data_IF_581479999020
#
_entry.id   IF_581479999020
#
_cell.length_a   1.000
_cell.length_b   1.000
_cell.length_c   1.000
_cell.angle_alpha   90.00
_cell.angle_beta   90.00
_cell.angle_gamma   90.00
#
_symmetry.space_group_name_H-M   'P 1'
#
loop_
_entity.id
_entity.type
_entity.pdbx_description
1 polymer ?
#
# COMPACT_ATOMS: atom_id res chain seq x y z
N UNK A 1 2.81 -6.75 32.31
CA UNK A 1 2.36 -6.71 31.09
C UNK A 1 1.85 -5.84 30.44
N UNK A 2 0.81 -4.80 31.36
CA UNK A 2 0.05 -3.67 31.02
C UNK A 2 0.42 -2.38 30.32
N UNK A 3 1.82 -2.11 30.81
CA UNK A 3 2.57 -0.95 30.72
C UNK A 3 2.70 -1.09 29.21
N UNK A 4 3.21 -2.62 28.65
CA UNK A 4 3.84 -2.78 27.34
C UNK A 4 2.59 -2.69 26.40
N UNK A 5 1.81 -2.72 26.39
CA UNK A 5 0.49 -2.91 25.89
C UNK A 5 -0.29 -1.42 25.26
N UNK A 6 0.16 -0.59 26.89
CA UNK A 6 -0.56 0.83 26.48
C UNK A 6 0.34 1.16 25.45
N UNK A 7 1.72 1.23 25.93
CA UNK A 7 2.48 1.55 24.94
C UNK A 7 2.73 0.99 23.08
N UNK A 8 2.28 0.09 23.23
CA UNK A 8 2.08 -0.24 21.68
C UNK A 8 0.78 0.37 21.18
N UNK A 9 -0.24 0.01 22.20
CA UNK A 9 -1.65 0.30 21.47
C UNK A 9 -1.57 1.72 21.09
N UNK A 10 -0.98 2.98 22.09
CA UNK A 10 -0.41 4.27 22.00
C UNK A 10 0.06 4.56 20.73
N UNK A 11 1.46 3.93 20.33
CA UNK A 11 2.39 3.92 19.53
C UNK A 11 1.10 3.64 17.98
N UNK A 12 0.57 2.46 18.10
CA UNK A 12 -0.24 1.96 17.00
C UNK A 12 -1.42 3.35 16.51
N UNK A 13 -1.95 3.54 17.79
CA UNK A 13 -3.13 4.81 17.46
C UNK A 13 -2.79 5.97 17.09
N UNK A 14 -1.28 6.72 17.22
CA UNK A 14 -0.32 7.81 17.21
C UNK A 14 -0.36 7.56 15.30
N UNK A 15 0.26 6.22 14.84
CA UNK A 15 0.75 5.93 13.94
C UNK A 15 -0.06 5.57 13.24
N UNK A 16 -1.78 5.44 13.28
CA UNK A 16 -2.96 5.58 12.78
C UNK A 16 -3.46 6.51 12.08
N UNK A 17 -3.00 7.83 13.45
CA UNK A 17 -3.52 9.17 13.26
C UNK A 17 -2.55 10.20 11.91
N UNK A 18 -1.80 9.93 12.07
CA UNK A 18 -0.10 9.79 11.26
C UNK A 18 -0.89 9.43 9.94
N UNK A 19 -0.64 8.04 9.75
CA UNK A 19 -1.27 7.51 8.25
C UNK A 19 -2.92 8.36 7.95
N UNK A 20 -3.97 7.96 8.81
CA UNK A 20 -5.02 9.20 8.29
C UNK A 20 -4.34 10.53 7.55
N UNK A 21 -3.63 11.23 8.50
CA UNK A 21 -3.29 12.87 8.38
C UNK A 21 -2.69 12.88 6.62
N UNK A 22 -1.47 11.48 6.26
CA UNK A 22 -1.51 11.40 4.75
C UNK A 22 -2.32 11.00 3.81
N UNK A 23 -3.05 10.66 4.20
CA UNK A 23 -4.07 9.62 3.52
C UNK A 23 -5.02 10.77 2.79
N UNK A 24 -5.53 11.81 4.04
CA UNK A 24 -6.06 13.28 3.53
C UNK A 24 -5.35 14.02 2.66
N UNK A 25 -3.79 14.25 3.58
CA UNK A 25 -3.07 15.58 2.99
C UNK A 25 -2.17 14.95 1.26
N UNK A 26 -2.19 13.87 0.84
CA UNK A 26 -1.50 13.42 0.30
C UNK A 26 -1.98 13.86 -1.33
N UNK A 27 -1.10 14.80 -1.68
CA UNK A 27 -0.90 15.64 -3.58
C UNK A 27 -1.11 14.21 -4.50
N UNK A 28 -0.52 13.21 -4.19
CA UNK A 28 -0.49 11.89 -5.44
C UNK A 28 -1.40 10.81 -4.77
N UNK A 29 -2.20 9.85 -6.08
CA UNK A 29 -3.16 9.08 -6.11
C UNK A 29 -1.68 7.98 -5.21
N UNK A 30 -0.86 7.85 -5.56
CA UNK A 30 -0.02 6.64 -5.43
C UNK A 30 0.22 7.12 -4.20
N UNK A 31 0.65 8.00 -3.16
CA UNK A 31 0.76 8.25 -1.59
C UNK A 31 -0.74 8.35 -1.08
N UNK A 32 -1.73 7.82 -1.39
CA UNK A 32 -2.81 7.72 -0.76
C UNK A 32 -3.32 6.58 -1.08
N UNK A 33 -2.49 5.60 -1.94
CA UNK A 33 -2.98 4.06 -2.10
C UNK A 33 -1.41 3.67 -1.02
N UNK A 34 -0.64 4.07 -0.87
CA UNK A 34 0.27 3.59 -0.15
C UNK A 34 0.25 3.71 1.47
N UNK A 35 -0.94 5.07 1.95
CA UNK A 35 -1.03 5.46 3.31
C UNK A 35 -2.17 4.57 3.21
N UNK A 36 -3.58 3.93 2.37
CA UNK A 36 -4.35 2.92 2.69
C UNK A 36 -3.54 1.74 3.10
N UNK A 37 -2.76 0.94 2.12
CA UNK A 37 -2.12 -0.12 2.73
C UNK A 37 -1.17 -0.36 4.03
N UNK A 38 -0.63 1.05 4.42
CA UNK A 38 0.22 1.38 5.71
C UNK A 38 -1.31 1.40 6.72
N UNK A 39 -2.31 1.40 6.29
CA UNK A 39 -3.05 1.62 7.65
C UNK A 39 -3.68 0.40 7.53
N UNK A 40 -4.11 -0.61 6.78
CA UNK A 40 -4.42 -1.74 6.62
C UNK A 40 -3.27 -3.22 7.47
N UNK A 41 -1.85 -2.07 7.22
CA UNK A 41 -1.13 -3.50 8.18
C UNK A 41 -1.23 -2.63 9.97
N UNK A 42 -1.37 -1.72 9.94
CA UNK A 42 -1.23 -0.95 11.05
C UNK A 42 -2.62 -1.48 12.22
N UNK A 43 -3.82 -1.60 11.42
CA UNK A 43 -5.23 -2.51 12.29
C UNK A 43 -4.47 -3.98 12.52
N UNK A 44 -3.67 -4.87 11.39
CA UNK A 44 -3.13 -5.94 11.39
C UNK A 44 -2.88 -6.29 12.03
N UNK A 45 -1.76 -4.93 12.96
CA UNK A 45 -0.87 -4.72 14.16
C UNK A 45 -1.92 -5.07 15.32
N UNK A 46 -2.94 -3.94 15.34
CA UNK A 46 -3.51 -3.76 16.51
C UNK A 46 -4.44 -4.99 16.67
N UNK A 47 -4.74 -5.74 15.75
CA UNK A 47 -5.80 -7.47 16.16
C UNK A 47 -4.53 -8.13 16.87
N UNK A 48 -3.82 -7.83 16.11
CA UNK A 48 -2.55 -9.22 16.86
C UNK A 48 -1.83 -8.69 17.75
N UNK A 49 -1.90 -7.12 18.04
CA UNK A 49 -1.73 -7.01 19.76
C UNK A 49 -2.75 -7.46 20.76
N UNK A 50 -4.03 -7.00 20.03
CA UNK A 50 -5.29 -8.15 20.90
C UNK A 50 -5.24 -9.49 21.12
N UNK A 51 -4.67 -10.17 20.20
CA UNK A 51 -4.71 -11.60 19.98
C UNK A 51 -3.81 -12.02 21.09
N UNK A 52 -2.91 -11.64 21.11
CA UNK A 52 -1.50 -11.79 22.56
C UNK A 52 -1.83 -11.66 23.90
N UNK A 53 -2.44 -10.52 23.97
CA UNK A 53 -2.87 -10.25 25.64
C UNK A 53 -3.72 -11.18 25.79
N UNK A 54 -4.96 -11.02 25.45
CA UNK A 54 -6.11 -11.62 25.46
C UNK A 54 -6.67 -13.21 24.77
N UNK A 55 -5.16 -14.12 24.52
CA UNK A 55 -5.09 -15.27 24.59
C UNK A 55 -6.54 -15.29 23.68
N UNK A 56 -6.88 -14.51 22.90
CA UNK A 56 -8.13 -15.33 21.54
C UNK A 56 -7.63 -15.25 20.45
N UNK A 57 -8.08 -16.15 20.10
CA UNK A 57 -7.52 -16.48 18.27
C UNK A 57 -8.27 -16.32 17.41
N UNK A 58 -9.78 -15.81 18.05
CA UNK A 58 -11.18 -15.72 17.43
C UNK A 58 -11.47 -14.59 16.03
N UNK A 59 -9.72 -13.66 16.06
CA UNK A 59 -9.60 -12.81 15.03
C UNK A 59 -8.63 -12.90 14.37
N UNK A 60 -7.88 -14.13 14.38
CA UNK A 60 -6.40 -15.16 13.52
C UNK A 60 -7.24 -14.41 12.37
N UNK A 61 -8.42 -15.26 12.23
CA UNK A 61 -8.89 -15.16 10.03
C UNK A 61 -8.89 -13.63 9.99
N UNK A 62 -9.92 -12.61 10.68
CA UNK A 62 -9.37 -11.38 10.49
C UNK A 62 -8.67 -11.43 10.36
N UNK A 63 -7.09 -11.42 10.77
CA UNK A 63 -5.31 -10.84 10.74
C UNK A 63 -5.19 -11.65 9.85
N UNK A 64 -5.70 -12.59 9.46
CA UNK A 64 -4.94 -13.34 8.22
C UNK A 64 -5.65 -12.40 6.60
N UNK A 65 -7.13 -12.20 6.57
CA UNK A 65 -7.88 -11.48 5.44
C UNK A 65 -7.45 -10.13 5.43
N UNK A 66 -7.01 -9.05 6.53
CA UNK A 66 -6.57 -7.88 6.20
C UNK A 66 -5.01 -7.89 6.01
N UNK A 67 -4.20 -8.98 6.25
CA UNK A 67 -3.11 -9.04 5.49
C UNK A 67 -2.74 -9.52 4.66
N UNK A 68 -3.93 -10.18 4.41
CA UNK A 68 -4.13 -10.80 2.69
C UNK A 68 -4.30 -9.38 1.42
N UNK A 69 -5.42 -8.51 2.32
CA UNK A 69 -6.01 -7.19 1.60
C UNK A 69 -4.70 -6.53 1.70
N UNK A 70 -3.73 -5.91 2.26
CA UNK A 70 -2.76 -5.02 2.26
C UNK A 70 -1.69 -5.93 1.09
N UNK A 71 -1.42 -7.16 1.37
CA UNK A 71 -0.83 -7.43 0.04
C UNK A 71 -1.24 -7.30 -1.17
N UNK A 72 -2.50 -7.68 -1.19
CA UNK A 72 -3.25 -7.78 -3.17
C UNK A 72 -3.52 -6.49 -3.42
N UNK A 73 -3.76 -5.25 -2.57
CA UNK A 73 -3.72 -3.61 -2.78
C UNK A 73 -2.26 -3.48 -3.46
N UNK A 74 -1.15 -3.66 -2.39
CA UNK A 74 -0.15 -3.09 -2.88
C UNK A 74 0.43 -3.46 -4.11
N UNK A 75 0.14 -5.06 -4.67
CA UNK A 75 0.47 -5.80 -5.90
C UNK A 75 -0.61 -5.70 -7.02
N UNK A 76 -1.33 -5.06 -6.99
CA UNK A 76 -2.80 -4.26 -7.43
C UNK A 76 -2.23 -3.22 -8.47
N UNK A 77 -1.87 -2.65 -7.08
CA UNK A 77 -1.53 -1.11 -7.60
C UNK A 77 0.20 -0.84 -8.60
N UNK A 78 1.38 -1.84 -8.06
CA UNK A 78 2.31 -1.79 -8.58
C UNK A 78 2.01 -2.50 -9.73
N UNK A 79 1.42 -3.51 -10.71
CA UNK A 79 0.85 -3.88 -11.77
C UNK A 79 0.05 -2.87 -12.65
N UNK A 80 -0.75 -2.06 -11.84
CA UNK A 80 -1.50 -0.93 -12.70
C UNK A 80 -0.63 -0.15 -13.46
N UNK A 81 0.38 0.47 -12.13
CA UNK A 81 0.95 1.64 -12.76
C UNK A 81 2.35 1.01 -13.55
N UNK A 82 2.57 -0.56 -13.14
CA UNK A 82 4.13 -0.79 -14.38
C UNK A 82 3.24 -1.44 -15.69
N UNK A 83 1.95 -1.80 -15.80
CA UNK A 83 1.09 -1.43 -16.97
C UNK A 83 1.41 -0.26 -17.69
N UNK A 84 1.00 0.61 -17.31
CA UNK A 84 1.15 1.99 -18.19
C UNK A 84 2.57 2.69 -18.59
N UNK A 85 3.45 1.95 -17.88
CA UNK A 85 4.71 2.20 -18.27
C UNK A 85 5.64 1.17 -19.44
N UNK A 86 5.25 0.09 -19.53
CA UNK A 86 4.52 -0.59 -20.82
C UNK A 86 4.32 -0.18 -21.61
N UNK A 87 2.81 0.37 -21.22
CA UNK A 87 2.27 0.88 -22.76
C UNK A 87 3.00 2.15 -23.55
N UNK A 88 3.67 3.11 -22.57
CA UNK A 88 4.09 4.05 -23.25
C UNK A 88 5.16 4.03 -23.95
N UNK A 89 6.06 3.24 -24.17
CA UNK A 89 7.00 2.44 -24.80
C UNK A 89 6.55 2.85 -25.95
N UNK A 90 7.36 3.59 -26.51
CA UNK A 90 7.66 3.79 -28.13
C UNK A 90 7.82 2.43 -28.87
N UNK A 91 6.75 2.18 -29.69
CA UNK A 91 6.90 0.96 -30.52
C UNK A 91 8.29 1.04 -31.18
N UNK A 92 8.71 0.34 -32.12
CA UNK A 92 9.65 -0.39 -33.09
C UNK A 92 9.02 0.57 -34.25
N UNK A 93 7.62 0.18 -34.56
CA UNK A 93 7.23 1.11 -35.71
C UNK A 93 6.97 2.38 -35.40
N UNK A 94 6.88 3.02 -34.53
CA UNK A 94 6.68 4.32 -34.13
C UNK A 94 8.17 5.22 -34.35
N UNK A 95 9.10 4.22 -33.87
CA UNK A 95 10.72 4.70 -34.09
C UNK A 95 11.17 4.46 -35.61
N UNK A 96 11.17 3.67 -36.44
CA UNK A 96 11.32 3.73 -37.59
C UNK A 96 10.55 4.87 -38.41
N UNK A 97 9.09 5.06 -38.06
CA UNK A 97 8.44 6.19 -38.61
C UNK A 97 9.34 7.66 -37.91
N UNK A 98 9.76 7.31 -37.47
CA UNK A 98 10.02 8.89 -36.75
C UNK A 98 11.43 9.17 -37.26
N UNK A 99 12.55 7.94 -37.38
CA UNK A 99 13.88 8.07 -38.68
C UNK A 99 13.61 8.31 -39.66
N UNK A 100 12.31 7.79 -40.30
CA UNK A 100 12.50 8.11 -41.95
C UNK A 100 11.88 9.39 -42.00
N UNK A 101 11.50 9.98 -41.08
CA UNK A 101 10.75 11.28 -40.86
C UNK A 101 12.25 12.53 -40.94
N UNK A 102 13.47 12.11 -40.45
CA UNK A 102 14.72 12.84 -39.91
C UNK A 102 15.29 12.26 -41.30
N UNK A 103 15.43 11.69 -42.30
CA UNK A 103 15.96 11.15 -43.62
C UNK A 103 15.40 11.88 -44.69
N UNK A 104 14.30 12.18 -44.67
CA UNK A 104 13.67 13.13 -45.66
C UNK A 104 14.37 14.48 -46.02
N UNK A 105 14.99 14.41 -47.45
CA UNK A 105 15.93 16.04 -47.59
C UNK A 105 15.29 17.23 -47.81
#
# INVERSE_FOLDING_TARGET
MSVVVVVCFALLGAGAVLILARLALGPSLLDRVVATDALLVTIACGIAVYCAVYRDISLEPVLLVVALLAFVGSVSVARYIGGMLVADQPTDADADLTGRAEEAP
#
